data_IF_784090852379
#
_entry.id   IF_784090852379
#
_cell.length_a   1.000
_cell.length_b   1.000
_cell.length_c   1.000
_cell.angle_alpha   90.00
_cell.angle_beta   90.00
_cell.angle_gamma   90.00
#
_symmetry.space_group_name_H-M   'P 1'
#
loop_
_entity.id
_entity.type
_entity.pdbx_description
1 polymer ?
#
# COMPACT_ATOMS: atom_id res chain seq x y z
N UNK A 1 -29.25 -46.43 32.01
CA UNK A 1 -29.96 -45.63 30.84
C UNK A 1 -30.28 -43.95 31.78
N UNK A 2 -29.47 -43.56 31.47
CA UNK A 2 -29.78 -42.23 31.84
C UNK A 2 -29.09 -40.51 30.91
N UNK A 3 -30.16 -40.23 30.41
CA UNK A 3 -29.56 -39.11 29.33
C UNK A 3 -29.14 -37.98 30.16
N UNK A 4 -28.04 -38.00 29.43
CA UNK A 4 -26.90 -36.50 29.66
C UNK A 4 -28.18 -35.25 29.21
N UNK A 5 -28.32 -34.08 30.21
CA UNK A 5 -28.96 -33.13 30.51
C UNK A 5 -27.60 -32.06 30.96
N UNK A 6 -27.65 -31.10 30.35
CA UNK A 6 -27.03 -29.75 30.33
C UNK A 6 -26.21 -29.40 31.16
N UNK A 7 -24.88 -29.69 30.73
CA UNK A 7 -24.16 -28.63 31.48
C UNK A 7 -23.37 -27.71 30.91
N UNK A 8 -23.45 -26.47 31.05
CA UNK A 8 -22.56 -25.39 30.54
C UNK A 8 -22.73 -25.00 29.67
N UNK A 9 -24.11 -24.00 28.85
CA UNK A 9 -23.83 -22.56 28.17
C UNK A 9 -23.25 -21.69 28.76
N UNK A 10 -21.70 -20.85 28.49
CA UNK A 10 -21.52 -19.96 29.12
C UNK A 10 -21.95 -18.84 27.85
N UNK A 11 -23.07 -18.13 28.09
CA UNK A 11 -23.19 -16.61 27.80
C UNK A 11 -22.65 -16.36 26.35
N UNK A 12 -23.90 -16.09 25.77
CA UNK A 12 -24.30 -15.59 23.78
C UNK A 12 -23.61 -14.29 24.04
N UNK A 13 -21.63 -14.32 23.59
CA UNK A 13 -21.10 -13.40 22.70
C UNK A 13 -20.79 -13.96 21.22
N UNK A 14 -21.73 -13.83 20.88
CA UNK A 14 -21.86 -13.82 19.58
C UNK A 14 -21.55 -12.65 18.67
N UNK A 15 -20.38 -11.59 18.66
CA UNK A 15 -20.08 -10.96 17.78
C UNK A 15 -19.58 -11.98 16.69
N UNK A 16 -20.76 -11.37 15.70
CA UNK A 16 -21.03 -12.37 14.17
C UNK A 16 -20.51 -10.78 13.33
N UNK A 17 -18.91 -10.49 13.20
CA UNK A 17 -18.42 -9.52 12.78
C UNK A 17 -18.40 -9.69 11.54
N UNK A 18 -19.76 -10.16 10.62
CA UNK A 18 -19.48 -9.88 9.19
C UNK A 18 -18.58 -7.92 8.99
N UNK A 19 -17.92 -8.16 8.31
CA UNK A 19 -16.87 -7.56 7.66
C UNK A 19 -17.93 -6.57 7.07
N UNK A 20 -18.40 -5.35 7.35
CA UNK A 20 -18.97 -4.12 6.43
C UNK A 20 -18.83 -4.82 5.07
N UNK A 21 -19.95 -4.90 3.91
CA UNK A 21 -19.93 -4.90 2.47
C UNK A 21 -18.94 -4.05 1.69
N UNK A 22 -17.79 -4.28 1.30
CA UNK A 22 -16.77 -3.38 0.45
C UNK A 22 -18.14 -2.34 -0.28
N UNK A 23 -17.88 -0.57 -0.13
CA UNK A 23 -18.33 0.15 -0.92
C UNK A 23 -17.62 0.67 -1.70
N UNK A 24 -16.56 0.82 -1.85
CA UNK A 24 -15.35 1.20 -2.77
C UNK A 24 -14.88 -0.13 -3.52
N UNK A 25 -14.11 0.32 -5.08
CA UNK A 25 -13.27 -0.69 -5.35
C UNK A 25 -12.24 0.24 -6.12
N UNK A 26 -11.38 -0.26 -6.53
CA UNK A 26 -10.00 0.73 -6.95
C UNK A 26 -9.80 -0.31 -8.13
N UNK A 27 -9.67 -0.07 -9.41
CA UNK A 27 -9.54 -0.30 -10.93
C UNK A 27 -8.22 -0.23 -10.77
N UNK A 28 -7.49 -1.43 -11.27
CA UNK A 28 -6.10 -1.22 -11.38
C UNK A 28 -5.83 -1.44 -12.77
N UNK A 29 -4.44 -1.40 -13.27
CA UNK A 29 -4.18 -1.43 -14.82
C UNK A 29 -4.58 -2.64 -15.21
N UNK A 30 -4.72 -4.00 -14.86
CA UNK A 30 -4.81 -5.14 -15.43
C UNK A 30 -6.59 -5.20 -15.57
N UNK A 31 -7.32 -4.71 -15.58
CA UNK A 31 -8.98 -4.33 -15.29
C UNK A 31 -9.84 -4.86 -13.91
N UNK A 32 -8.64 -5.23 -13.22
CA UNK A 32 -9.28 -6.32 -12.08
C UNK A 32 -9.43 -4.99 -11.14
N UNK A 33 -10.14 -5.53 -10.22
CA UNK A 33 -10.94 -4.65 -9.44
C UNK A 33 -10.88 -4.82 -7.35
N UNK A 34 -9.70 -4.40 -6.70
CA UNK A 34 -9.82 -4.69 -5.73
C UNK A 34 -10.92 -3.84 -4.89
N UNK A 35 -11.75 -4.52 -4.25
CA UNK A 35 -12.70 -4.43 -2.98
C UNK A 35 -11.61 -3.87 -1.74
N UNK A 36 -12.31 -2.64 -1.54
CA UNK A 36 -11.58 -1.40 -0.38
C UNK A 36 -13.22 -1.04 0.73
N UNK A 37 -13.11 -0.69 1.58
CA UNK A 37 -14.02 0.02 2.61
C UNK A 37 -13.52 1.77 2.21
N UNK A 38 -14.57 2.76 1.91
CA UNK A 38 -14.45 4.25 2.50
C UNK A 38 -13.13 4.20 3.55
N UNK A 39 -13.91 3.50 4.70
CA UNK A 39 -13.29 3.87 6.35
C UNK A 39 -11.99 3.91 6.11
N UNK A 40 -11.46 2.83 5.79
CA UNK A 40 -10.02 2.56 5.66
C UNK A 40 -9.43 3.71 4.92
N UNK A 41 -10.12 3.66 3.44
CA UNK A 41 -9.11 4.83 2.20
C UNK A 41 -9.28 6.21 2.84
N UNK A 42 -10.14 6.44 3.77
CA UNK A 42 -10.48 7.87 4.11
C UNK A 42 -9.33 8.39 5.25
N UNK A 43 -8.21 7.08 5.87
CA UNK A 43 -7.44 7.61 6.60
C UNK A 43 -6.34 8.01 5.59
N UNK A 44 -6.51 8.41 4.40
CA UNK A 44 -5.12 8.66 3.58
C UNK A 44 -5.75 9.46 3.00
N UNK A 45 -5.45 11.38 3.25
CA UNK A 45 -5.92 12.03 2.73
C UNK A 45 -6.23 12.26 1.33
N UNK A 46 -5.61 12.26 0.33
CA UNK A 46 -5.34 11.73 -1.07
C UNK A 46 -6.84 10.75 -1.72
N UNK A 47 -6.43 9.69 -1.10
CA UNK A 47 -7.63 8.52 -1.03
C UNK A 47 -9.02 9.14 -0.89
N UNK A 48 -9.48 9.64 0.36
CA UNK A 48 -10.62 10.24 1.04
C UNK A 48 -11.14 11.53 -0.38
N UNK A 49 -9.86 12.59 -0.82
CA UNK A 49 -10.58 13.15 -1.99
C UNK A 49 -11.23 12.76 -3.19
N UNK A 50 -10.41 11.81 -3.22
CA UNK A 50 -10.59 10.92 -4.46
C UNK A 50 -11.99 10.42 -4.55
N UNK A 51 -12.74 9.88 -2.85
CA UNK A 51 -13.62 9.33 -3.04
C UNK A 51 -15.00 9.85 -2.70
N UNK A 52 -14.52 11.84 -2.26
CA UNK A 52 -15.73 12.58 -2.39
C UNK A 52 -15.53 13.55 -3.74
N UNK A 53 -14.47 13.80 -4.54
CA UNK A 53 -14.78 14.18 -5.53
C UNK A 53 -15.49 13.57 -6.95
N UNK A 54 -15.85 12.39 -6.47
CA UNK A 54 -16.64 11.81 -7.70
C UNK A 54 -17.99 11.35 -7.23
N UNK A 55 -18.90 12.49 -7.58
CA UNK A 55 -20.38 12.75 -7.50
C UNK A 55 -20.79 11.34 -8.16
N UNK A 56 -21.54 10.09 -7.19
CA UNK A 56 -22.34 9.23 -7.45
C UNK A 56 -23.29 9.77 -8.57
N UNK A 57 -23.41 8.68 -10.02
CA UNK A 57 -24.82 9.50 -10.85
C UNK A 57 -25.66 8.53 -10.18
N UNK A 58 -25.71 7.81 -8.90
CA UNK A 58 -26.65 7.29 -8.25
C UNK A 58 -26.21 7.35 -6.86
N UNK A 59 -27.48 7.20 -5.65
CA UNK A 59 -26.95 6.43 -4.55
C UNK A 59 -26.62 5.27 -4.22
N UNK A 60 -27.07 4.45 -5.38
CA UNK A 60 -26.54 3.20 -5.10
C UNK A 60 -25.50 2.61 -6.36
N UNK A 61 -24.39 3.21 -6.44
CA UNK A 61 -23.23 3.30 -7.89
C UNK A 61 -22.50 3.09 -6.53
N UNK A 62 -21.12 2.03 -6.54
CA UNK A 62 -20.28 1.51 -6.13
C UNK A 62 -19.50 2.48 -6.83
N UNK A 63 -18.44 2.87 -5.26
CA UNK A 63 -17.22 4.15 -6.20
C UNK A 63 -16.08 3.31 -6.68
N UNK A 64 -15.70 3.43 -7.94
CA UNK A 64 -14.52 3.32 -8.26
C UNK A 64 -13.29 4.28 -8.51
N UNK A 65 -12.27 3.59 -7.89
CA UNK A 65 -11.18 4.75 -7.88
C UNK A 65 -9.76 4.21 -9.20
N UNK A 66 -9.84 4.75 -9.91
CA UNK A 66 -8.44 4.15 -10.30
C UNK A 66 -7.16 4.26 -10.59
N UNK A 67 -6.49 3.67 -10.45
CA UNK A 67 -4.95 3.29 -10.04
C UNK A 67 -4.14 2.41 -11.29
N UNK A 68 -3.82 3.00 -12.60
CA UNK A 68 -3.54 2.51 -13.91
C UNK A 68 -1.96 2.45 -14.28
N UNK A 69 -1.34 3.32 -13.30
CA UNK A 69 0.18 3.94 -14.02
C UNK A 69 0.99 2.76 -13.10
N UNK A 70 0.65 1.36 -12.14
CA UNK A 70 0.76 0.70 -11.18
C UNK A 70 0.99 -0.90 -11.80
N UNK A 71 1.40 -1.62 -11.57
CA UNK A 71 1.25 -3.05 -11.65
C UNK A 71 0.38 -3.49 -10.15
N UNK A 72 -0.52 -4.58 -10.80
CA UNK A 72 -1.72 -4.87 -9.79
C UNK A 72 -1.66 -5.17 -8.36
N UNK A 73 -0.11 -6.03 -8.28
CA UNK A 73 0.19 -6.79 -7.01
C UNK A 73 0.87 -5.73 -6.56
N UNK A 74 1.59 -4.99 -6.83
CA UNK A 74 2.30 -3.36 -6.12
C UNK A 74 1.06 -2.31 -5.58
N UNK A 75 -0.39 -2.20 -5.96
CA UNK A 75 -1.31 -1.29 -5.65
C UNK A 75 -2.08 -2.59 -4.69
N UNK A 76 -1.91 -3.77 -4.74
CA UNK A 76 -2.38 -4.75 -4.06
C UNK A 76 -1.44 -5.04 -2.25
N UNK A 77 -0.29 -4.46 -2.50
CA UNK A 77 0.38 -4.09 -1.55
C UNK A 77 0.49 -2.98 -0.81
N UNK A 78 0.24 -2.03 -1.62
CA UNK A 78 -0.21 -0.71 -1.38
C UNK A 78 -1.28 -0.63 -0.09
N UNK A 79 -3.07 -1.29 -1.16
CA UNK A 79 -4.47 -1.46 -0.25
C UNK A 79 -3.87 -2.08 1.28
N UNK A 80 -3.10 -3.45 1.29
CA UNK A 80 -2.79 -4.27 1.98
C UNK A 80 -2.08 -2.99 3.26
N UNK A 81 -1.05 -2.22 2.93
CA UNK A 81 -0.44 -1.69 3.83
C UNK A 81 -1.98 -0.65 4.64
N UNK A 82 -2.54 0.42 3.49
CA UNK A 82 -3.06 1.51 4.72
C UNK A 82 -4.33 0.90 5.36
N UNK A 83 -4.85 -0.64 5.30
CA UNK A 83 -5.26 -1.59 5.97
C UNK A 83 -4.63 -2.48 7.00
N UNK A 84 -3.60 -2.43 7.19
CA UNK A 84 -3.18 -2.80 8.53
C UNK A 84 -1.73 -2.97 8.60
N UNK A 85 -0.77 -1.65 8.08
CA UNK A 85 0.18 -1.45 8.38
C UNK A 85 1.45 -1.81 8.54
N UNK A 86 1.41 -3.09 7.47
CA UNK A 86 1.88 -4.03 7.15
C UNK A 86 2.59 -4.09 5.59
N UNK A 87 3.97 -4.25 5.17
CA UNK A 87 4.59 -4.63 3.96
C UNK A 87 5.49 -5.53 4.17
N UNK A 88 5.81 -6.24 3.52
CA UNK A 88 6.64 -7.53 3.52
C UNK A 88 7.73 -6.73 3.09
N UNK A 89 8.71 -7.56 3.15
CA UNK A 89 10.81 -7.31 2.72
C UNK A 89 10.28 -7.41 1.12
N UNK A 90 9.49 -8.87 1.14
CA UNK A 90 9.34 -9.25 -0.20
C UNK A 90 9.07 -8.04 -1.01
N UNK A 91 8.28 -7.59 -0.81
CA UNK A 91 7.06 -6.46 -1.45
C UNK A 91 7.92 -5.29 -2.34
N UNK A 92 8.98 -4.83 -1.04
CA UNK A 92 9.86 -3.86 -1.06
C UNK A 92 11.10 -4.48 -2.49
N UNK A 93 11.11 -5.40 -2.28
CA UNK A 93 12.20 -6.16 -3.15
C UNK A 93 11.68 -6.14 -4.57
N UNK A 94 10.29 -6.80 -4.97
CA UNK A 94 10.02 -6.61 -6.24
C UNK A 94 9.54 -5.24 -6.45
N UNK A 95 8.27 -4.82 -6.16
CA UNK A 95 8.05 -3.26 -5.92
C UNK A 95 8.26 -2.34 -5.38
N UNK A 96 9.30 -2.14 -4.74
CA UNK A 96 9.94 -1.13 -4.14
C UNK A 96 9.77 0.82 -4.72
N UNK A 97 9.88 0.62 -6.02
CA UNK A 97 10.09 1.88 -6.47
C UNK A 97 8.32 2.10 -7.23
N UNK A 98 7.23 1.10 -7.33
CA UNK A 98 6.07 0.99 -7.34
C UNK A 98 5.36 1.58 -6.25
N UNK A 99 5.72 1.24 -4.99
CA UNK A 99 5.16 1.43 -3.79
C UNK A 99 6.05 3.15 -3.11
N UNK A 100 7.08 3.46 -3.35
CA UNK A 100 7.40 4.41 -3.35
C UNK A 100 7.08 5.54 -4.21
N UNK A 101 6.71 5.31 -5.62
CA UNK A 101 5.80 6.30 -6.11
C UNK A 101 4.51 6.45 -5.38
N UNK A 102 3.68 5.25 -5.03
CA UNK A 102 2.30 5.38 -4.80
C UNK A 102 2.43 6.37 -3.03
N UNK A 103 3.15 5.52 -2.64
CA UNK A 103 3.43 6.47 -1.17
C UNK A 103 3.53 8.10 -1.21
N UNK A 104 4.52 8.35 -2.12
CA UNK A 104 4.56 10.22 -2.78
C UNK A 104 2.82 10.35 -3.35
N UNK A 105 2.82 9.68 -4.60
CA UNK A 105 1.29 10.14 -5.01
C UNK A 105 0.28 10.39 -3.80
N UNK A 106 -0.34 9.60 -2.91
CA UNK A 106 -0.70 9.69 -2.06
C UNK A 106 -0.39 9.85 -0.59
N UNK A 107 0.58 10.82 -0.44
CA UNK A 107 0.89 11.15 1.06
C UNK A 107 1.52 10.18 1.79
N UNK A 108 1.50 8.68 1.69
CA UNK A 108 1.82 8.57 3.03
C UNK A 108 3.08 7.88 3.72
N UNK A 109 3.42 8.63 4.55
CA UNK A 109 4.76 8.58 4.42
C UNK A 109 5.49 7.49 5.75
N UNK A 110 5.06 6.71 6.40
CA UNK A 110 5.06 5.52 6.76
C UNK A 110 5.69 4.69 5.78
N UNK A 111 5.00 4.54 4.65
CA UNK A 111 5.56 3.21 3.70
C UNK A 111 6.68 3.77 2.76
N UNK A 112 6.53 5.24 2.39
CA UNK A 112 7.80 5.89 1.52
C UNK A 112 9.33 5.67 2.74
N UNK A 113 9.06 6.09 3.91
CA UNK A 113 10.43 5.70 4.87
C UNK A 113 10.14 4.14 4.51
N UNK A 114 9.67 3.31 4.70
CA UNK A 114 10.18 1.70 4.50
C UNK A 114 10.94 1.19 3.49
N UNK A 115 9.94 2.08 2.33
CA UNK A 115 10.60 1.90 0.53
C UNK A 115 11.99 2.19 0.62
N UNK A 116 12.14 3.50 1.06
CA UNK A 116 13.44 3.92 1.24
C UNK A 116 14.54 3.45 1.40
N UNK A 117 14.02 2.68 2.97
CA UNK A 117 15.11 2.01 3.48
C UNK A 117 15.61 0.60 3.29
N UNK A 118 14.03 -0.54 2.34
CA UNK A 118 14.53 -1.42 1.76
C UNK A 118 15.10 -1.35 -0.02
N UNK A 119 14.98 -0.01 -0.55
CA UNK A 119 15.19 0.10 -2.00
C UNK A 119 16.70 0.81 -1.33
N UNK A 120 17.69 1.09 -0.68
CA UNK A 120 18.91 1.34 -0.13
C UNK A 120 19.91 -0.14 0.09
N UNK A 121 19.18 -0.81 1.08
CA UNK A 121 19.53 -2.15 0.63
C UNK A 121 19.85 -2.87 -0.37
N UNK A 122 19.04 -2.56 -1.30
CA UNK A 122 19.49 -3.22 -2.61
C UNK A 122 19.94 -2.26 -3.74
N UNK A 123 20.48 -1.05 -3.13
CA UNK A 123 21.19 -0.95 -4.33
C UNK A 123 22.55 -1.66 -4.90
N UNK A 124 22.91 -1.80 -6.28
CA UNK A 124 23.84 -1.86 -6.65
C UNK A 124 24.46 -0.85 -7.94
N UNK A 125 25.55 -0.96 -8.24
CA UNK A 125 26.16 -0.28 -9.14
C UNK A 125 25.27 -0.26 -10.54
N UNK A 126 24.71 -1.01 -11.11
CA UNK A 126 23.89 -1.60 -12.11
C UNK A 126 22.74 -0.39 -12.26
N UNK A 127 22.22 -0.55 -10.83
CA UNK A 127 20.40 0.16 -10.83
C UNK A 127 20.80 1.63 -9.88
N UNK A 128 21.79 2.31 -9.21
CA UNK A 128 22.32 3.16 -7.97
C UNK A 128 21.70 4.67 -9.19
N UNK A 129 21.97 4.62 -9.84
CA UNK A 129 21.49 5.90 -11.35
C UNK A 129 20.09 5.69 -10.89
N UNK A 130 19.33 4.84 -12.02
CA UNK A 130 18.24 4.81 -11.72
C UNK A 130 17.49 5.47 -10.58
N UNK A 131 17.99 4.80 -9.47
CA UNK A 131 17.59 4.68 -8.35
C UNK A 131 17.62 6.25 -7.83
N UNK A 132 18.55 6.72 -7.72
CA UNK A 132 19.11 8.01 -7.65
C UNK A 132 18.32 8.71 -8.73
N UNK A 133 17.52 8.47 -9.98
CA UNK A 133 16.77 9.65 -10.65
C UNK A 133 14.94 9.30 -9.98
N UNK A 134 14.84 8.45 -9.39
CA UNK A 134 13.42 8.05 -8.66
C UNK A 134 13.38 8.44 -7.79
N UNK A 135 14.62 8.60 -6.95
CA UNK A 135 14.81 9.31 -5.55
C UNK A 135 14.65 11.02 -5.60
N UNK A 136 14.82 11.39 -6.83
CA UNK A 136 14.28 13.05 -7.43
C UNK A 136 13.15 13.47 -7.41
N UNK A 137 12.73 12.50 -8.50
CA UNK A 137 11.05 12.33 -8.59
C UNK A 137 10.22 12.20 -7.95
N UNK A 138 10.16 11.26 -7.17
CA UNK A 138 9.40 11.11 -5.63
C UNK A 138 9.69 11.38 -4.32
N UNK A 139 10.77 12.72 -4.64
CA UNK A 139 11.36 13.77 -3.26
C UNK A 139 11.44 12.90 -2.01
N UNK A 140 12.52 11.79 -2.58
CA UNK A 140 13.01 10.61 -1.45
C UNK A 140 14.37 11.05 -0.96
N UNK A 141 14.66 12.17 -0.47
CA UNK A 141 15.99 12.88 -0.07
C UNK A 141 16.88 11.60 0.41
N UNK A 142 16.50 10.46 1.46
CA UNK A 142 17.13 10.51 2.16
C UNK A 142 18.17 9.15 0.99
N UNK A 143 16.92 8.73 0.49
CA UNK A 143 17.25 7.55 -0.58
C UNK A 143 18.34 7.98 -1.57
N UNK A 144 18.13 9.09 -2.04
CA UNK A 144 19.18 10.24 -2.45
C UNK A 144 20.42 10.46 -1.91
N UNK A 145 20.51 10.95 -0.79
CA UNK A 145 21.78 10.83 -0.11
C UNK A 145 22.42 9.09 0.40
N UNK A 146 21.62 8.40 0.40
CA UNK A 146 22.19 6.90 0.12
C UNK A 146 22.83 6.56 -1.43
N UNK A 147 21.95 6.90 -2.39
CA UNK A 147 22.79 6.66 -3.38
C UNK A 147 24.01 7.66 -3.81
N UNK A 148 24.23 8.69 -2.99
CA UNK A 148 25.36 9.20 -3.57
C UNK A 148 26.35 8.70 -2.70
N UNK A 149 25.94 7.90 -1.56
CA UNK A 149 27.49 7.93 -0.79
C UNK A 149 27.49 6.54 -1.14
N UNK A 150 26.78 5.87 -1.98
CA UNK A 150 27.08 4.35 -2.59
C UNK A 150 28.14 4.50 -3.78
N UNK A 151 27.84 5.51 -4.68
CA UNK A 151 28.74 5.92 -5.54
C UNK A 151 29.97 6.47 -5.61
N UNK A 152 30.34 7.41 -4.28
CA UNK A 152 31.22 7.82 -3.86
C UNK A 152 32.14 6.82 -3.42
N UNK A 153 31.63 5.67 -2.67
CA UNK A 153 32.46 4.77 -2.17
C UNK A 153 33.19 3.77 -3.42
N UNK A 154 32.17 3.32 -4.23
CA UNK A 154 32.60 2.74 -5.84
C UNK A 154 33.79 3.56 -6.48
N UNK A 155 33.61 5.02 -6.59
CA UNK A 155 34.22 5.81 -7.21
C UNK A 155 36.07 5.66 -6.48
N UNK A 156 36.14 5.09 -5.07
CA UNK A 156 37.47 5.20 -4.49
C UNK A 156 37.58 4.07 -4.19
N UNK A 157 37.35 2.86 -4.59
CA UNK A 157 37.65 1.54 -4.77
C UNK A 157 38.63 1.15 -6.08
N UNK A 158 38.54 2.20 -7.35
CA UNK A 158 38.72 2.13 -8.58
C UNK A 158 40.02 2.80 -8.39
#
# INVERSE_FOLDING_TARGET
MWTYDNSFLPSRDCFSGESPIPDVRILTSSGLTIPAHSTVLASVPKLLERIIDRPGKSWNSKKIIPILDVPCNAVLSFIRFITSSRCEDFEIEEYGINLLALSHLFSVPQLKERCTKGLAEQLTSENVVDVLQLSRLYDAPDLRLKCLNFMSKEFKQV
#
